data_IF_087800287307
#
_entry.id   IF_087800287307
#
_cell.length_a   1.000
_cell.length_b   1.000
_cell.length_c   1.000
_cell.angle_alpha   90.00
_cell.angle_beta   90.00
_cell.angle_gamma   90.00
#
_symmetry.space_group_name_H-M   'P 1'
#
loop_
_entity.id
_entity.type
_entity.pdbx_description
1 polymer ?
#
# COMPACT_ATOMS: atom_id res chain seq x y z
N UNK A 1 -18.75 6.17 -10.57
CA UNK A 1 -17.34 6.60 -10.96
C UNK A 1 -16.79 7.68 -9.92
N UNK A 2 -15.18 6.98 -9.61
CA UNK A 2 -14.61 7.76 -8.97
C UNK A 2 -13.90 8.53 -9.63
N UNK A 3 -13.94 8.53 -10.99
CA UNK A 3 -13.58 9.86 -11.53
C UNK A 3 -14.02 11.11 -11.37
N UNK A 4 -15.60 11.50 -11.23
CA UNK A 4 -15.93 12.43 -10.86
C UNK A 4 -15.70 12.79 -9.41
N UNK A 5 -15.66 11.64 -8.39
CA UNK A 5 -15.44 11.82 -7.32
C UNK A 5 -13.66 12.43 -6.86
N UNK A 6 -13.01 12.03 -7.48
CA UNK A 6 -11.50 12.31 -7.27
C UNK A 6 -11.37 13.89 -7.95
N UNK A 7 -11.84 14.14 -9.55
CA UNK A 7 -11.83 15.37 -9.89
C UNK A 7 -12.48 16.64 -8.52
N UNK A 8 -13.55 15.85 -7.91
CA UNK A 8 -14.43 17.18 -6.81
C UNK A 8 -13.23 17.11 -5.52
N UNK A 9 -12.24 16.46 -5.25
CA UNK A 9 -11.38 16.59 -4.73
C UNK A 9 -10.23 16.98 -4.99
N UNK A 10 -10.25 17.71 -5.96
CA UNK A 10 -9.07 18.17 -6.25
C UNK A 10 -8.01 17.47 -7.55
N UNK A 11 -8.28 16.50 -7.66
CA UNK A 11 -7.66 15.57 -8.79
C UNK A 11 -7.47 15.91 -9.80
N UNK A 12 -6.46 15.63 -11.07
CA UNK A 12 -6.21 15.54 -12.44
C UNK A 12 -7.13 14.47 -12.67
N UNK A 13 -8.29 15.08 -14.21
CA UNK A 13 -9.03 13.71 -15.06
C UNK A 13 -7.88 12.66 -15.43
N UNK A 14 -6.25 12.59 -15.40
CA UNK A 14 -5.61 11.74 -15.27
C UNK A 14 -5.20 11.37 -14.61
N UNK A 15 -4.73 11.71 -12.75
CA UNK A 15 -4.68 10.75 -11.70
C UNK A 15 -6.27 10.47 -11.26
N UNK A 16 -7.15 10.52 -11.91
CA UNK A 16 -8.65 9.87 -11.48
C UNK A 16 -8.18 8.62 -12.25
N UNK A 17 -7.87 8.51 -13.89
CA UNK A 17 -7.87 7.69 -14.54
C UNK A 17 -6.88 6.36 -14.31
N UNK A 18 -5.53 7.68 -13.94
CA UNK A 18 -4.77 6.28 -13.59
C UNK A 18 -5.12 5.39 -12.07
N UNK A 19 -5.33 6.14 -11.30
CA UNK A 19 -6.07 5.50 -9.96
C UNK A 19 -7.40 4.17 -10.52
N UNK A 20 -7.71 4.22 -11.74
CA UNK A 20 -8.69 3.14 -11.67
C UNK A 20 -8.35 2.00 -12.82
N UNK A 21 -7.58 2.23 -13.33
CA UNK A 21 -6.57 0.92 -14.24
C UNK A 21 -5.60 0.57 -13.31
N UNK A 22 -4.99 1.19 -12.59
CA UNK A 22 -4.11 0.70 -11.48
C UNK A 22 -4.44 -0.28 -10.63
N UNK A 23 -5.93 0.28 -9.77
CA UNK A 23 -6.60 -0.74 -9.05
C UNK A 23 -6.77 -2.24 -9.41
N UNK A 24 -7.79 -1.71 -10.91
CA UNK A 24 -7.69 -2.63 -11.60
C UNK A 24 -6.74 -4.50 -11.65
N UNK A 25 -5.55 -3.41 -11.76
CA UNK A 25 -4.24 -4.21 -12.28
C UNK A 25 -3.77 -4.88 -11.24
N UNK A 26 -4.06 -3.88 -10.16
CA UNK A 26 -3.49 -4.64 -8.66
C UNK A 26 -4.59 -5.61 -7.93
N UNK A 27 -5.72 -6.14 -8.36
CA UNK A 27 -6.65 -6.61 -8.15
C UNK A 27 -7.20 -5.90 -6.46
N UNK A 28 -7.28 -4.69 -6.26
CA UNK A 28 -8.11 -3.86 -5.13
C UNK A 28 -9.24 -3.10 -5.32
N UNK A 29 -9.69 -3.44 -4.50
CA UNK A 29 -11.35 -2.57 -4.82
C UNK A 29 -10.95 -0.62 -5.24
N UNK A 30 -11.42 0.02 -5.88
CA UNK A 30 -10.87 1.08 -6.65
C UNK A 30 -11.31 1.95 -5.50
N UNK A 31 -12.51 2.32 -4.73
CA UNK A 31 -12.73 2.76 -3.55
C UNK A 31 -11.36 2.93 -2.66
N UNK A 32 -11.50 1.91 -1.90
CA UNK A 32 -10.03 1.48 -1.03
C UNK A 32 -8.92 1.63 -1.62
N UNK A 33 -8.63 1.67 -2.75
CA UNK A 33 -7.57 2.29 -3.75
C UNK A 33 -7.06 3.63 -3.22
N UNK A 34 -8.58 4.09 -3.93
CA UNK A 34 -8.75 5.77 -3.87
C UNK A 34 -8.37 6.18 -2.56
N UNK A 35 -8.61 5.83 -1.31
CA UNK A 35 -8.35 6.38 -0.23
C UNK A 35 -7.11 5.85 0.66
N UNK A 36 -6.45 5.06 -0.06
CA UNK A 36 -5.22 4.54 0.50
C UNK A 36 -4.23 5.53 -0.16
N UNK A 37 -4.47 6.10 -1.92
CA UNK A 37 -3.06 7.18 -2.28
C UNK A 37 -3.44 8.16 -1.75
N UNK A 38 -4.72 8.59 -1.66
CA UNK A 38 -5.37 10.01 -0.55
C UNK A 38 -4.98 10.35 1.13
N UNK A 39 -5.04 9.37 1.30
CA UNK A 39 -4.25 8.73 2.77
C UNK A 39 -2.46 9.27 2.45
N UNK A 40 -1.91 8.12 2.06
CA UNK A 40 -0.51 8.79 1.57
C UNK A 40 -0.69 10.13 1.22
N UNK A 41 -1.03 10.73 -0.04
CA UNK A 41 -0.68 12.36 -0.51
C UNK A 41 -1.12 13.08 1.08
N UNK A 42 -2.00 12.95 1.72
CA UNK A 42 -1.69 13.85 3.36
C UNK A 42 -0.68 13.53 3.96
N UNK A 43 -0.12 12.60 4.22
CA UNK A 43 1.35 12.54 4.61
C UNK A 43 2.04 12.95 3.73
N UNK A 44 2.02 13.54 2.38
CA UNK A 44 3.25 13.72 1.89
C UNK A 44 3.68 13.00 0.85
N UNK A 45 3.18 11.75 0.66
CA UNK A 45 3.66 10.15 0.16
C UNK A 45 3.37 10.42 -1.17
N UNK A 46 3.67 10.44 -2.19
CA UNK A 46 3.46 10.05 -3.62
C UNK A 46 4.37 8.47 -3.98
N UNK A 47 3.36 7.67 -4.42
CA UNK A 47 4.01 6.43 -5.12
C UNK A 47 3.71 6.19 -6.27
N UNK A 48 4.61 5.90 -6.96
CA UNK A 48 4.63 5.98 -8.72
C UNK A 48 4.30 4.22 -8.71
N UNK A 49 3.61 4.09 -10.20
CA UNK A 49 3.27 2.51 -10.79
C UNK A 49 3.98 1.51 -10.08
N UNK A 50 5.08 1.72 -9.98
CA UNK A 50 6.18 0.72 -10.48
C UNK A 50 6.01 0.47 -8.41
N UNK A 51 6.29 1.19 -7.94
CA UNK A 51 6.44 1.44 -6.36
C UNK A 51 5.11 0.49 -5.56
N UNK A 52 3.69 0.80 -6.03
CA UNK A 52 2.61 -0.17 -6.09
C UNK A 52 2.86 -1.52 -6.53
N UNK A 53 3.47 -1.41 -7.92
CA UNK A 53 3.67 -3.36 -8.17
C UNK A 53 4.60 -3.89 -7.40
N UNK A 54 5.35 -3.14 -7.09
CA UNK A 54 6.60 -3.85 -5.91
C UNK A 54 5.63 -4.15 -4.81
N UNK A 55 4.79 -3.34 -4.07
CA UNK A 55 4.37 -3.81 -2.96
C UNK A 55 3.05 -5.16 -3.27
N UNK A 56 2.57 -4.67 -4.21
CA UNK A 56 1.78 -5.69 -4.98
C UNK A 56 2.54 -7.64 -5.15
N UNK A 57 3.92 -7.49 -5.38
CA UNK A 57 4.59 -8.44 -5.47
C UNK A 57 5.01 -9.14 -4.37
N UNK A 58 4.90 -8.23 -3.70
CA UNK A 58 5.31 -8.65 -1.28
C UNK A 58 3.99 -9.12 -0.85
N UNK A 59 3.02 -8.77 -1.13
CA UNK A 59 2.29 -8.70 -0.37
C UNK A 59 0.26 -8.81 -1.14
N UNK A 60 -0.41 -9.21 -0.69
CA UNK A 60 -1.77 -9.29 -0.98
C UNK A 60 -2.53 -7.77 -0.41
N UNK A 61 -2.46 -7.10 -2.01
CA UNK A 61 -3.21 -6.07 -1.57
C UNK A 61 -4.26 -5.60 -1.28
N UNK A 62 -5.38 -7.11 -1.98
CA UNK A 62 -6.87 -7.07 -1.68
C UNK A 62 -7.07 -6.77 0.08
N UNK A 63 -6.04 -7.89 0.56
CA UNK A 63 -6.11 -8.06 1.67
C UNK A 63 -5.90 -7.27 3.15
N UNK A 64 -4.07 -6.62 2.55
CA UNK A 64 -3.78 -6.04 3.73
C UNK A 64 -3.11 -4.50 2.83
N UNK A 65 -4.06 -3.79 2.18
CA UNK A 65 -3.26 -2.68 2.06
C UNK A 65 -3.32 -1.90 3.04
N UNK A 66 -4.35 -1.69 3.82
CA UNK A 66 -4.23 -0.67 4.94
C UNK A 66 -2.96 -0.80 5.75
N UNK A 67 -2.39 -1.67 5.98
CA UNK A 67 -1.02 -2.43 6.75
C UNK A 67 -0.13 -2.48 6.29
N UNK A 68 -0.38 -2.15 4.79
CA UNK A 68 1.26 -1.48 4.09
C UNK A 68 1.01 -0.05 4.10
N UNK A 69 0.07 0.41 3.74
CA UNK A 69 -0.18 2.19 4.39
C UNK A 69 0.15 2.12 5.48
N UNK A 70 -0.03 2.41 6.73
CA UNK A 70 0.34 2.18 7.89
C UNK A 70 1.73 2.02 7.88
N UNK A 71 2.51 0.84 7.50
CA UNK A 71 3.78 0.17 7.36
C UNK A 71 4.62 1.72 6.46
N UNK A 72 4.31 2.03 5.56
CA UNK A 72 4.49 3.03 5.03
C UNK A 72 4.90 4.50 5.43
N UNK A 73 3.53 5.10 5.80
CA UNK A 73 3.42 6.23 6.65
C UNK A 73 4.75 6.38 8.07
N UNK A 74 4.60 5.18 8.73
CA UNK A 74 5.37 5.13 9.97
C UNK A 74 6.89 5.28 9.45
N UNK A 75 7.10 4.60 8.27
CA UNK A 75 8.44 4.26 8.24
C UNK A 75 9.34 5.78 7.49
N UNK A 76 8.32 6.30 6.76
CA UNK A 76 8.71 7.77 6.38
C UNK A 76 8.50 8.46 7.61
N UNK A 77 7.23 8.85 8.53
CA UNK A 77 7.28 9.79 9.28
C UNK A 77 8.73 9.86 10.08
N UNK A 78 9.33 8.54 10.19
CA UNK A 78 10.40 7.89 11.14
C UNK A 78 11.92 8.56 10.36
N UNK A 79 11.50 9.19 9.09
CA UNK A 79 13.01 9.59 8.30
C UNK A 79 12.94 8.96 7.13
N UNK A 80 12.78 7.75 6.82
CA UNK A 80 13.36 6.84 5.94
C UNK A 80 12.33 7.64 4.77
N UNK A 81 12.96 7.31 3.59
CA UNK A 81 12.81 7.94 1.92
C UNK A 81 11.55 6.90 1.45
N UNK A 82 10.59 7.38 0.82
CA UNK A 82 9.19 6.32 0.13
C UNK A 82 9.53 5.31 -0.64
N UNK A 83 10.83 6.01 -0.90
CA UNK A 83 11.30 4.97 -2.02
C UNK A 83 11.97 3.27 -1.87
N UNK A 84 12.88 3.83 -0.49
CA UNK A 84 13.73 2.74 0.42
C UNK A 84 12.49 1.83 0.79
N UNK A 85 11.24 2.79 2.04
CA UNK A 85 10.48 1.61 2.60
C UNK A 85 9.92 0.89 1.75
N UNK A 86 9.32 1.12 0.16
CA UNK A 86 9.34 -0.01 -0.94
C UNK A 86 9.79 -0.90 -1.00
N UNK A 87 10.79 -0.63 -1.56
CA UNK A 87 12.30 -1.47 -1.69
C UNK A 87 12.39 -2.38 -0.43
N UNK A 88 12.47 -2.38 0.79
CA UNK A 88 12.20 -2.71 1.91
C UNK A 88 10.81 -3.76 2.06
N UNK A 89 10.36 -3.07 1.76
CA UNK A 89 8.16 -3.84 1.88
C UNK A 89 8.96 -5.61 2.06
N UNK A 90 9.04 -6.04 0.72
CA UNK A 90 8.95 -7.27 0.96
C UNK A 90 9.78 -8.33 1.76
N UNK A 91 10.83 -7.85 2.46
CA UNK A 91 12.24 -8.06 3.68
C UNK A 91 11.36 -7.99 4.67
N UNK A 92 10.70 -6.95 4.99
CA UNK A 92 9.80 -6.65 6.45
C UNK A 92 8.65 -7.35 6.26
N UNK A 93 7.63 -7.77 4.97
CA UNK A 93 6.98 -8.95 5.15
C UNK A 93 7.20 -10.00 5.26
N UNK A 94 8.42 -10.34 4.96
CA UNK A 94 9.21 -12.15 5.35
C UNK A 94 9.27 -12.13 6.60
N UNK A 95 10.07 -10.64 6.80
CA UNK A 95 10.40 -11.31 8.46
C UNK A 95 8.99 -11.27 9.60
N UNK A 96 8.20 -10.94 9.37
CA UNK A 96 6.51 -10.70 9.83
C UNK A 96 5.77 -12.16 9.44
N UNK A 97 6.17 -12.58 8.52
CA UNK A 97 5.92 -14.07 8.28
C UNK A 97 6.30 -15.17 8.84
N UNK A 98 7.62 -15.16 8.79
CA UNK A 98 8.85 -15.71 10.05
C UNK A 98 8.42 -15.85 11.27
N UNK A 99 7.98 -14.60 11.89
CA UNK A 99 7.53 -14.43 13.34
C UNK A 99 6.47 -14.39 13.93
N UNK A 100 5.25 -14.70 12.73
CA UNK A 100 4.06 -15.18 12.83
C UNK A 100 4.14 -17.04 12.84
N UNK A 101 4.98 -17.61 12.01
CA UNK A 101 4.98 -19.01 11.91
C UNK A 101 6.11 -19.29 13.77
N UNK A 102 6.89 -18.77 13.98
CA UNK A 102 7.21 -19.12 15.36
C UNK A 102 6.52 -19.41 16.47
N UNK A 103 5.99 -18.28 15.92
CA UNK A 103 4.70 -17.99 17.55
C UNK A 103 3.43 -19.39 17.40
N UNK A 104 3.12 -19.72 16.08
CA UNK A 104 2.16 -20.65 15.73
C UNK A 104 2.76 -21.88 16.57
N UNK A 105 4.45 -22.21 15.77
CA UNK A 105 4.60 -23.26 16.57
C UNK A 105 5.27 -23.49 17.87
N UNK A 106 5.42 -22.00 18.57
CA UNK A 106 5.73 -22.36 20.22
C UNK A 106 4.21 -22.38 20.83
N UNK A 107 2.81 -22.09 20.19
CA UNK A 107 1.73 -22.46 20.95
C UNK A 107 0.80 -23.48 20.55
N UNK A 108 1.42 -24.54 20.06
CA UNK A 108 1.03 -25.86 20.19
C UNK A 108 2.10 -26.89 20.56
N UNK A 109 2.84 -26.41 21.43
CA UNK A 109 3.88 -26.65 22.47
C UNK A 109 3.41 -26.93 23.50
N UNK A 110 2.53 -25.92 23.96
CA UNK A 110 1.58 -25.89 25.07
C UNK A 110 -0.13 -26.39 25.36
#
# INVERSE_FOLDING_TARGET
MIEKKAIKKGLTASTARWICELSKELGVDEKRFFKAVLKLAKHGIWLEEEDWRIIAKALDLSKHLDMAIDYIIRRVTSGESPERVVKEMPKAVEKAGKLAHIREVLSNLL
#
